data_IF_815765486898
#
_entry.id   IF_815765486898
#
_cell.length_a   1.000
_cell.length_b   1.000
_cell.length_c   1.000
_cell.angle_alpha   90.00
_cell.angle_beta   90.00
_cell.angle_gamma   90.00
#
_symmetry.space_group_name_H-M   'P 1'
#
loop_
_entity.id
_entity.type
_entity.pdbx_description
1 polymer ?
#
# COMPACT_ATOMS: atom_id res chain seq x y z
N UNK A 1 -24.53 8.35 16.60
CA UNK A 1 -24.45 10.13 16.71
C UNK A 1 -25.71 9.94 15.27
N UNK A 2 -26.76 10.67 15.26
CA UNK A 2 -27.71 11.22 13.51
C UNK A 2 -26.96 12.09 13.30
N UNK A 3 -26.69 12.87 12.12
CA UNK A 3 -26.10 13.37 11.62
C UNK A 3 -27.36 14.69 11.65
N UNK A 4 -26.56 15.91 12.02
CA UNK A 4 -27.56 17.08 11.39
C UNK A 4 -28.53 16.88 10.10
N UNK A 5 -29.55 16.92 9.93
CA UNK A 5 -30.29 16.64 8.40
C UNK A 5 -29.34 17.99 8.12
N UNK A 6 -29.83 19.07 8.32
CA UNK A 6 -28.79 19.91 7.25
C UNK A 6 -27.31 19.90 6.67
N UNK A 7 -26.78 18.91 7.31
CA UNK A 7 -25.53 18.25 6.84
C UNK A 7 -25.72 17.30 5.47
N UNK A 8 -26.52 16.70 6.14
CA UNK A 8 -26.76 15.75 5.37
C UNK A 8 -27.54 15.87 3.60
N UNK A 9 -28.66 16.86 4.01
CA UNK A 9 -28.96 17.69 2.58
C UNK A 9 -27.90 18.53 1.96
N UNK A 10 -26.90 19.18 2.54
CA UNK A 10 -26.14 19.49 1.76
C UNK A 10 -25.25 18.91 1.33
N UNK A 11 -24.82 17.39 1.58
CA UNK A 11 -24.39 16.69 0.71
C UNK A 11 -25.07 15.86 -0.19
N UNK A 12 -26.69 15.86 0.06
CA UNK A 12 -26.90 15.72 -1.05
C UNK A 12 -27.19 16.18 -2.36
N UNK A 13 -27.61 17.68 -1.79
CA UNK A 13 -27.79 18.94 -2.80
C UNK A 13 -26.28 18.57 -3.59
N UNK A 14 -25.18 18.58 -3.32
CA UNK A 14 -23.51 18.74 -3.84
C UNK A 14 -23.98 17.45 -4.98
N UNK A 15 -24.24 16.50 -4.29
CA UNK A 15 -23.95 15.00 -5.15
C UNK A 15 -25.09 15.32 -6.23
N UNK A 16 -26.56 15.46 -6.44
CA UNK A 16 -27.55 15.97 -7.29
C UNK A 16 -26.82 16.67 -8.35
N UNK A 17 -26.11 18.05 -7.85
CA UNK A 17 -25.40 19.44 -8.77
C UNK A 17 -24.70 18.77 -9.49
N UNK A 18 -24.16 17.77 -9.14
CA UNK A 18 -22.64 17.40 -9.72
C UNK A 18 -22.48 16.19 -10.48
N UNK A 19 -23.53 15.75 -9.87
CA UNK A 19 -23.87 14.09 -10.48
C UNK A 19 -22.56 13.25 -9.94
N UNK A 20 -22.90 13.22 -8.35
CA UNK A 20 -21.87 12.45 -8.22
C UNK A 20 -22.47 11.55 -7.25
N UNK A 21 -21.19 10.25 -7.25
CA UNK A 21 -21.70 9.27 -6.41
C UNK A 21 -20.97 8.45 -4.92
N UNK A 22 -21.45 8.50 -4.35
CA UNK A 22 -20.39 7.33 -3.25
C UNK A 22 -20.05 6.08 -3.67
N UNK A 23 -18.75 5.97 -4.21
CA UNK A 23 -18.39 4.84 -5.13
C UNK A 23 -18.07 3.67 -4.52
N UNK A 24 -18.18 3.79 -3.26
CA UNK A 24 -17.59 2.49 -1.99
C UNK A 24 -19.03 1.95 -1.31
N UNK A 25 -20.02 2.78 -1.58
CA UNK A 25 -21.65 2.52 -1.68
C UNK A 25 -22.07 1.83 -2.92
N UNK A 26 -21.79 2.34 -4.14
CA UNK A 26 -22.28 1.77 -4.89
C UNK A 26 -21.95 0.13 -5.19
N UNK A 27 -20.57 0.02 -5.12
CA UNK A 27 -19.37 -1.28 -4.86
C UNK A 27 -19.98 -2.00 -3.73
N UNK A 28 -20.02 -1.33 -2.89
CA UNK A 28 -20.55 -2.52 -1.43
C UNK A 28 -22.32 -2.20 -0.94
N UNK A 29 -23.18 -2.19 -1.93
CA UNK A 29 -24.69 -1.73 -0.76
C UNK A 29 -24.90 -2.46 -0.02
N UNK A 30 -24.26 -3.74 0.57
CA UNK A 30 -24.85 -4.44 1.81
C UNK A 30 -24.14 -4.40 2.96
N UNK A 31 -22.63 -3.46 2.25
CA UNK A 31 -21.72 -4.10 3.61
C UNK A 31 -21.58 -2.84 4.60
N UNK A 32 -21.85 -3.04 5.53
CA UNK A 32 -21.61 -1.79 6.76
C UNK A 32 -20.04 -2.02 7.17
N UNK A 33 -18.96 -1.14 7.11
CA UNK A 33 -18.44 -0.56 7.60
C UNK A 33 -18.48 1.05 7.81
N UNK A 34 -16.71 1.31 8.61
CA UNK A 34 -16.59 2.58 9.01
C UNK A 34 -16.08 3.01 9.21
N UNK A 35 -15.09 4.41 8.99
CA UNK A 35 -14.07 5.25 8.80
C UNK A 35 -14.11 5.79 10.03
N UNK A 36 -14.75 6.14 10.98
CA UNK A 36 -14.39 6.95 12.32
C UNK A 36 -14.95 6.02 12.99
N UNK A 37 -14.22 5.73 14.49
CA UNK A 37 -14.47 4.89 15.80
C UNK A 37 -14.13 6.21 17.22
N UNK A 38 -14.86 6.36 17.65
CA UNK A 38 -14.68 6.57 19.52
C UNK A 38 -14.67 5.76 20.53
N UNK A 39 -14.38 5.51 21.63
CA UNK A 39 -13.97 4.60 22.25
C UNK A 39 -14.96 4.86 23.54
N UNK A 40 -15.45 5.97 23.82
CA UNK A 40 -16.33 6.03 25.14
C UNK A 40 -17.06 6.86 24.82
N UNK A 41 -17.94 6.85 24.93
CA UNK A 41 -19.04 5.87 24.80
C UNK A 41 -18.66 5.07 22.93
N UNK A 42 -18.24 3.97 22.71
CA UNK A 42 -18.44 2.90 21.82
C UNK A 42 -18.93 3.95 20.41
N UNK A 43 -18.91 4.75 19.55
CA UNK A 43 -19.94 5.15 18.50
C UNK A 43 -18.96 5.08 17.22
N UNK A 44 -19.05 4.60 15.83
CA UNK A 44 -18.92 3.85 14.75
C UNK A 44 -19.51 4.56 13.46
N UNK A 45 -18.74 5.50 12.90
CA UNK A 45 -19.27 6.19 11.87
C UNK A 45 -18.92 6.36 10.94
N UNK A 46 -19.55 6.48 9.42
CA UNK A 46 -18.83 6.43 8.46
C UNK A 46 -18.69 7.86 7.71
N UNK A 47 -17.84 8.35 7.95
CA UNK A 47 -17.89 9.85 7.34
C UNK A 47 -16.41 10.58 6.65
N UNK A 48 -15.68 9.28 6.02
CA UNK A 48 -15.35 9.70 4.84
C UNK A 48 -15.73 8.94 3.41
N UNK A 49 -15.47 9.68 2.84
CA UNK A 49 -15.73 8.69 1.51
C UNK A 49 -15.59 9.09 0.07
N UNK A 50 -15.42 8.77 -0.93
CA UNK A 50 -14.90 9.24 -2.19
C UNK A 50 -16.34 8.87 -3.59
N UNK A 51 -16.68 10.72 -3.22
CA UNK A 51 -17.45 11.09 -4.21
C UNK A 51 -17.26 11.10 -5.84
N UNK A 52 -17.86 10.39 -6.66
CA UNK A 52 -16.58 10.63 -8.15
C UNK A 52 -17.98 10.93 -8.76
N UNK A 53 -17.48 11.40 -9.85
CA UNK A 53 -18.20 11.52 -11.06
C UNK A 53 -18.76 10.29 -11.59
N UNK A 54 -20.27 10.18 -11.61
CA UNK A 54 -20.91 8.67 -12.03
C UNK A 54 -20.50 8.23 -13.45
N UNK A 55 -19.67 9.19 -14.52
CA UNK A 55 -18.76 8.94 -15.77
C UNK A 55 -18.09 7.76 -15.30
N UNK A 56 -17.18 7.71 -14.26
CA UNK A 56 -15.98 7.70 -13.44
C UNK A 56 -16.24 6.07 -12.80
N UNK A 57 -17.69 5.47 -12.64
CA UNK A 57 -17.47 4.74 -12.00
C UNK A 57 -16.85 3.39 -12.60
N UNK A 58 -16.85 2.96 -13.92
CA UNK A 58 -16.73 1.89 -15.09
C UNK A 58 -15.41 1.53 -14.70
N UNK A 59 -14.60 2.85 -14.36
CA UNK A 59 -12.93 3.17 -14.75
C UNK A 59 -12.28 2.87 -12.90
N UNK A 60 -13.22 2.23 -12.47
CA UNK A 60 -12.80 2.32 -10.57
C UNK A 60 -12.60 0.75 -10.55
N UNK A 61 -11.26 -0.05 -10.57
CA UNK A 61 -10.91 -0.99 -10.34
C UNK A 61 -11.11 -1.71 -9.09
N UNK A 62 -11.17 -0.89 -7.44
CA UNK A 62 -11.19 -1.26 -6.31
C UNK A 62 -11.59 0.31 -5.41
N UNK A 63 -12.14 0.02 -4.13
CA UNK A 63 -12.33 1.05 -3.37
C UNK A 63 -12.44 0.60 -2.16
N UNK A 64 -11.49 0.23 -1.21
CA UNK A 64 -11.76 -0.30 0.57
C UNK A 64 -11.59 0.78 1.41
N UNK A 65 -11.88 0.20 2.87
CA UNK A 65 -12.09 0.61 3.75
C UNK A 65 -10.83 0.37 4.58
N UNK A 66 -9.03 0.95 4.66
CA UNK A 66 -8.09 0.38 5.55
C UNK A 66 -8.33 0.56 7.11
N UNK A 67 -8.35 -0.17 7.93
CA UNK A 67 -8.68 -0.02 9.19
C UNK A 67 -7.48 1.12 9.85
N UNK A 68 -7.93 1.58 10.87
CA UNK A 68 -7.09 2.90 11.53
C UNK A 68 -6.18 2.11 12.01
N UNK A 69 -4.79 3.22 12.04
CA UNK A 69 -3.99 2.05 12.75
C UNK A 69 -3.33 3.37 13.92
N UNK A 70 -2.91 4.81 13.75
CA UNK A 70 -2.92 5.06 15.02
C UNK A 70 -3.79 6.54 15.53
N UNK A 71 -4.95 5.93 14.54
CA UNK A 71 -5.56 7.29 14.48
C UNK A 71 -7.40 6.95 14.60
N UNK A 72 -8.14 8.06 15.21
CA UNK A 72 -9.74 7.17 15.47
C UNK A 72 -10.18 7.20 13.70
N UNK A 73 -9.27 7.58 12.61
CA UNK A 73 -10.02 7.21 11.35
C UNK A 73 -9.63 5.96 10.42
N UNK A 74 -10.16 5.50 10.00
CA UNK A 74 -9.87 4.71 8.81
C UNK A 74 -9.06 5.20 7.56
N UNK A 75 -8.33 4.76 6.92
CA UNK A 75 -8.31 5.32 5.11
C UNK A 75 -8.94 4.73 4.53
N UNK A 76 -9.46 5.97 3.34
CA UNK A 76 -9.94 5.43 2.52
C UNK A 76 -9.79 4.99 1.27
N UNK A 77 -9.33 4.41 0.26
CA UNK A 77 -8.68 4.03 -1.02
C UNK A 77 -9.32 3.59 -2.09
N UNK A 78 -9.36 4.87 -3.56
CA UNK A 78 -9.87 4.31 -4.59
C UNK A 78 -8.59 4.53 -5.44
N UNK A 79 -8.86 3.03 -6.34
CA UNK A 79 -7.92 2.59 -7.53
C UNK A 79 -8.78 2.73 -8.91
N UNK A 80 -8.08 3.63 -9.47
CA UNK A 80 -8.64 4.24 -10.83
C UNK A 80 -8.18 3.25 -11.98
N UNK A 81 -8.72 2.66 -12.91
CA UNK A 81 -8.11 2.03 -13.73
C UNK A 81 -7.04 2.88 -15.04
N UNK A 82 -6.59 3.08 -15.73
CA UNK A 82 -5.27 3.53 -16.82
C UNK A 82 -6.12 4.14 -17.31
N UNK A 83 -6.33 5.19 -17.66
CA UNK A 83 -6.73 6.01 -18.51
C UNK A 83 -5.34 5.94 -19.19
N UNK A 84 -4.99 5.49 -20.52
CA UNK A 84 -4.45 6.01 -20.82
C UNK A 84 -3.30 4.52 -22.07
N UNK A 85 -2.32 4.54 -22.90
CA UNK A 85 -1.58 3.59 -22.96
C UNK A 85 -1.06 2.90 -22.19
N UNK A 86 -0.71 1.58 -21.57
CA UNK A 86 -0.19 1.07 -21.08
C UNK A 86 1.45 1.08 -21.26
N UNK A 87 1.95 1.64 -19.74
CA UNK A 87 3.26 1.38 -20.11
C UNK A 87 4.09 0.54 -19.66
N UNK A 88 5.34 0.10 -20.39
CA UNK A 88 5.84 -1.12 -20.37
C UNK A 88 6.33 -1.03 -18.69
N UNK A 89 7.18 -1.92 -18.16
CA UNK A 89 7.32 -2.59 -17.03
C UNK A 89 8.27 -1.64 -16.55
N UNK A 90 9.34 -0.53 -17.44
CA UNK A 90 10.49 -0.08 -16.93
C UNK A 90 11.39 -1.03 -17.06
N UNK A 91 13.05 -0.65 -16.64
CA UNK A 91 13.65 -1.07 -16.44
C UNK A 91 14.16 -1.82 -14.58
N UNK A 92 13.94 -2.99 -14.86
CA UNK A 92 14.06 -3.86 -13.10
C UNK A 92 15.18 -2.87 -12.54
N UNK A 93 15.14 -2.88 -11.33
CA UNK A 93 16.28 -2.10 -10.42
C UNK A 93 16.13 -3.13 -9.45
N UNK A 94 16.83 -3.96 -8.26
CA UNK A 94 17.22 -4.45 -7.55
C UNK A 94 16.99 -3.72 -6.17
N UNK A 95 15.84 -4.34 -5.01
CA UNK A 95 15.62 -4.03 -3.86
C UNK A 95 17.06 -4.32 -3.34
N UNK A 96 17.93 -3.15 -3.01
CA UNK A 96 18.93 -3.80 -1.97
C UNK A 96 18.66 -4.47 -0.28
N UNK A 97 17.01 -4.17 -0.13
CA UNK A 97 16.76 -4.88 1.32
C UNK A 97 16.94 -6.10 0.82
N UNK A 98 17.13 -7.08 -0.03
CA UNK A 98 17.20 -8.63 -0.38
C UNK A 98 19.01 -8.75 0.15
N UNK A 99 19.57 -7.88 0.51
CA UNK A 99 20.90 -7.90 0.96
C UNK A 99 20.76 -7.98 2.27
N UNK A 100 19.92 -7.39 2.98
CA UNK A 100 19.68 -7.87 4.24
C UNK A 100 18.70 -9.40 4.76
N UNK A 101 18.39 -9.92 3.81
CA UNK A 101 17.79 -11.13 3.98
C UNK A 101 18.39 -12.19 3.92
N UNK A 102 18.76 -12.79 4.80
CA UNK A 102 20.04 -13.88 5.35
C UNK A 102 19.64 -15.51 4.53
N UNK A 103 18.81 -15.39 3.95
CA UNK A 103 18.03 -16.66 3.21
C UNK A 103 18.85 -16.49 1.87
N UNK A 104 18.64 -14.85 1.31
CA UNK A 104 18.68 -15.03 0.42
C UNK A 104 20.45 -14.41 -0.15
N UNK A 105 21.02 -14.25 0.87
CA UNK A 105 22.53 -14.20 1.15
C UNK A 105 22.98 -15.71 0.87
N UNK A 106 22.67 -16.33 2.18
CA UNK A 106 23.14 -18.39 1.37
C UNK A 106 22.95 -18.50 0.45
N UNK A 107 21.65 -18.06 0.10
CA UNK A 107 21.41 -18.59 -1.20
C UNK A 107 22.30 -18.46 -2.37
N UNK A 108 22.82 -17.13 -2.28
CA UNK A 108 23.84 -16.69 -3.50
C UNK A 108 25.35 -16.90 -3.26
N UNK A 109 25.26 -16.77 -1.72
CA UNK A 109 27.05 -17.36 -1.57
C UNK A 109 27.15 -18.63 -2.15
N UNK A 110 26.03 -19.68 -2.27
CA UNK A 110 26.25 -20.93 -2.64
C UNK A 110 26.43 -20.97 -4.13
N UNK A 111 25.19 -20.29 -4.57
CA UNK A 111 25.25 -20.25 -5.86
C UNK A 111 26.03 -19.65 -6.96
N UNK A 112 27.02 -18.21 -6.99
CA UNK A 112 27.78 -17.51 -7.17
C UNK A 112 29.16 -18.64 -7.83
N UNK A 113 28.92 -19.09 -6.82
CA UNK A 113 30.42 -19.89 -6.98
C UNK A 113 29.91 -21.49 -8.02
N UNK A 114 29.06 -21.84 -7.97
CA UNK A 114 28.60 -22.36 -8.94
C UNK A 114 28.25 -21.93 -10.57
N UNK A 115 27.28 -20.50 -10.08
CA UNK A 115 27.80 -20.09 -11.35
C UNK A 115 28.58 -19.60 -12.63
N UNK A 116 29.94 -19.35 -11.41
CA UNK A 116 31.07 -19.22 -12.18
C UNK A 116 31.39 -20.25 -12.66
N UNK A 117 31.66 -21.47 -12.05
CA UNK A 117 32.45 -23.02 -12.87
C UNK A 117 31.61 -22.93 -13.95
N UNK A 118 30.26 -22.80 -14.00
CA UNK A 118 29.72 -23.31 -15.20
C UNK A 118 29.66 -22.57 -16.03
N UNK A 119 29.70 -21.14 -16.13
CA UNK A 119 30.33 -19.73 -17.17
C UNK A 119 32.09 -20.36 -17.71
N UNK A 120 32.92 -20.44 -16.70
CA UNK A 120 34.18 -20.78 -17.38
C UNK A 120 34.49 -21.87 -18.01
N UNK A 121 33.31 -23.11 -17.88
CA UNK A 121 33.24 -24.17 -18.73
C UNK A 121 32.74 -24.07 -20.12
N UNK A 122 31.52 -23.05 -19.70
CA UNK A 122 31.09 -22.55 -21.14
C UNK A 122 31.41 -21.49 -21.90
N UNK A 123 32.05 -20.39 -21.77
CA UNK A 123 32.30 -19.34 -22.15
C UNK A 123 34.32 -18.41 -21.47
N UNK A 124 34.69 -18.42 -22.99
CA UNK A 124 36.27 -18.00 -23.07
C UNK A 124 36.35 -17.29 -22.46
N UNK A 125 35.57 -15.76 -22.05
CA UNK A 125 35.82 -14.43 -22.14
C UNK A 125 35.74 -14.28 -20.37
N UNK A 126 36.70 -13.99 -19.67
CA UNK A 126 36.09 -13.47 -18.55
C UNK A 126 34.86 -12.38 -17.90
N UNK A 127 35.07 -11.94 -18.98
CA UNK A 127 33.74 -10.41 -19.26
C UNK A 127 32.78 -11.44 -19.02
N UNK A 128 32.08 -12.20 -20.48
CA UNK A 128 31.36 -12.90 -20.34
C UNK A 128 30.67 -13.77 -19.35
N UNK A 129 31.55 -13.95 -18.66
CA UNK A 129 31.46 -14.88 -17.16
C UNK A 129 30.77 -14.16 -16.04
N UNK A 130 31.38 -13.03 -16.14
CA UNK A 130 30.80 -11.51 -15.07
C UNK A 130 29.50 -11.39 -15.51
N UNK A 131 29.12 -11.54 -16.80
CA UNK A 131 27.93 -10.78 -17.16
C UNK A 131 26.63 -12.51 -17.13
N UNK A 132 27.18 -13.57 -17.12
CA UNK A 132 26.86 -14.42 -16.93
C UNK A 132 26.32 -14.56 -15.73
N UNK A 133 27.35 -14.46 -14.37
CA UNK A 133 26.69 -14.57 -13.11
C UNK A 133 25.86 -13.59 -12.42
N UNK A 134 26.05 -12.16 -13.29
CA UNK A 134 25.15 -11.12 -13.05
C UNK A 134 23.79 -11.19 -13.78
N UNK A 135 23.82 -11.65 -14.81
CA UNK A 135 22.29 -12.75 -15.13
C UNK A 135 21.56 -13.64 -14.02
N UNK A 136 22.33 -14.24 -13.72
CA UNK A 136 21.47 -15.40 -12.79
C UNK A 136 21.42 -14.69 -11.34
N UNK A 137 21.87 -14.20 -10.77
CA UNK A 137 21.87 -13.06 -9.78
C UNK A 137 20.74 -12.14 -10.25
N UNK A 138 20.47 -11.49 -11.28
CA UNK A 138 18.94 -10.89 -11.70
C UNK A 138 17.63 -11.55 -11.93
N UNK A 139 17.84 -12.86 -12.51
CA UNK A 139 16.82 -13.76 -12.60
C UNK A 139 16.44 -14.26 -10.85
N UNK A 140 17.59 -14.89 -10.12
CA UNK A 140 16.98 -14.93 -8.95
C UNK A 140 16.00 -14.08 -7.99
N UNK A 141 17.04 -12.83 -7.91
CA UNK A 141 16.43 -11.40 -7.38
C UNK A 141 14.63 -11.16 -8.03
N UNK A 142 14.53 -11.31 -8.97
CA UNK A 142 13.41 -11.53 -9.67
C UNK A 142 12.44 -12.16 -9.09
N UNK A 143 13.11 -13.45 -8.94
CA UNK A 143 11.85 -14.66 -8.51
C UNK A 143 11.87 -14.57 -7.00
N UNK A 144 12.47 -14.12 -6.57
CA UNK A 144 12.64 -13.95 -5.13
C UNK A 144 11.86 -13.10 -4.47
N UNK A 145 11.74 -11.97 -4.85
CA UNK A 145 11.16 -10.87 -4.22
C UNK A 145 9.54 -10.85 -4.99
N UNK A 146 9.48 -11.98 -5.86
CA UNK A 146 8.06 -12.16 -6.38
C UNK A 146 7.48 -12.51 -5.23
N UNK A 147 8.05 -13.94 -5.04
CA UNK A 147 8.22 -15.21 -3.48
C UNK A 147 7.80 -14.13 -2.50
N UNK A 148 8.48 -13.24 -2.02
CA UNK A 148 7.98 -12.38 -0.88
C UNK A 148 7.19 -11.81 -0.98
N UNK A 149 6.84 -10.74 -1.38
CA UNK A 149 5.79 -9.87 -1.95
C UNK A 149 4.54 -10.55 -2.21
N UNK A 150 4.81 -12.08 -2.44
CA UNK A 150 2.79 -13.05 -2.40
C UNK A 150 3.17 -13.07 -1.00
N UNK A 151 3.83 -13.44 -0.66
CA UNK A 151 4.39 -13.82 1.28
C UNK A 151 3.49 -13.28 1.88
N UNK A 152 4.27 -11.72 2.07
CA UNK A 152 3.88 -10.66 2.42
C UNK A 152 2.13 -10.05 2.26
N UNK A 153 1.84 -10.52 1.17
CA UNK A 153 0.24 -10.17 0.75
C UNK A 153 -0.58 -11.17 1.63
N UNK A 154 -0.42 -12.67 1.29
CA UNK A 154 -1.05 -13.19 2.10
C UNK A 154 -1.46 -13.33 3.29
N UNK A 155 0.52 -12.87 4.39
CA UNK A 155 0.17 -12.52 5.67
C UNK A 155 -1.13 -11.14 6.07
N UNK A 156 -0.58 -10.30 5.14
CA UNK A 156 -1.25 -8.56 5.44
C UNK A 156 -2.86 -9.11 5.12
N UNK A 157 -3.48 -10.27 4.11
CA UNK A 157 -4.64 -10.27 4.02
C UNK A 157 -5.39 -11.24 5.11
N UNK A 158 -4.44 -12.46 5.73
CA UNK A 158 -5.07 -13.16 6.65
C UNK A 158 -5.49 -11.87 8.25
N UNK A 159 -4.28 -10.79 8.33
CA UNK A 159 -4.36 -10.20 9.70
C UNK A 159 -5.44 -9.11 9.35
N UNK A 160 -5.82 -8.76 8.27
CA UNK A 160 -6.80 -7.93 7.61
C UNK A 160 -8.43 -8.57 7.95
N UNK A 161 -8.65 -10.10 7.89
CA UNK A 161 -9.72 -10.91 7.87
C UNK A 161 -10.02 -11.42 9.40
N UNK A 162 -8.40 -11.32 10.00
CA UNK A 162 -8.71 -11.62 11.59
C UNK A 162 -9.38 -10.34 12.30
N UNK A 163 -9.26 -9.19 11.61
CA UNK A 163 -9.53 -7.79 12.10
C UNK A 163 -10.86 -7.91 11.94
N UNK A 164 -11.31 -8.19 10.82
CA UNK A 164 -12.85 -7.87 10.51
C UNK A 164 -13.89 -8.51 10.98
N UNK A 165 -12.93 -10.11 11.13
CA UNK A 165 -14.09 -10.87 12.43
C UNK A 165 -14.02 -10.84 13.81
N UNK A 166 -12.88 -10.27 14.57
CA UNK A 166 -12.51 -9.50 15.44
C UNK A 166 -13.96 -8.20 16.07
N UNK A 167 -13.86 -7.71 14.73
CA UNK A 167 -14.75 -6.25 14.82
C UNK A 167 -16.16 -6.64 14.61
N UNK A 168 -16.24 -7.46 13.51
CA UNK A 168 -18.09 -8.51 13.88
C UNK A 168 -17.88 -8.94 15.08
N UNK A 169 -17.23 -10.09 15.55
CA UNK A 169 -17.45 -10.14 17.24
C UNK A 169 -17.53 -9.10 18.01
N UNK A 170 -17.08 -8.37 18.28
CA UNK A 170 -17.34 -7.30 19.03
C UNK A 170 -18.31 -6.65 18.65
N UNK A 171 -18.97 -6.24 17.53
CA UNK A 171 -20.52 -5.24 17.50
C UNK A 171 -21.69 -6.20 18.13
N UNK A 172 -20.92 -7.81 17.40
CA UNK A 172 -22.71 -8.59 17.97
C UNK A 172 -22.20 -8.39 19.23
N UNK A 173 -21.55 -8.62 19.91
CA UNK A 173 -21.51 -8.68 21.68
C UNK A 173 -20.05 -8.17 22.27
N UNK A 174 -20.76 -7.20 23.02
CA UNK A 174 -19.44 -5.95 23.57
C UNK A 174 -19.05 -6.60 24.75
N UNK A 175 -18.58 -7.73 24.93
CA UNK A 175 -17.79 -7.93 25.93
C UNK A 175 -16.17 -7.39 26.08
N UNK A 176 -15.82 -7.58 27.29
CA UNK A 176 -14.47 -7.63 27.41
C UNK A 176 -13.12 -8.71 27.11
N UNK A 177 -13.87 -9.68 26.47
CA UNK A 177 -13.13 -10.46 26.12
C UNK A 177 -13.00 -10.52 24.02
N UNK A 178 -14.01 -9.86 23.61
CA UNK A 178 -14.26 -9.53 22.30
C UNK A 178 -13.17 -8.55 21.92
N UNK A 179 -13.75 -7.29 23.02
CA UNK A 179 -12.60 -5.81 23.23
C UNK A 179 -11.18 -6.46 23.34
N UNK A 180 -10.62 -7.55 23.82
CA UNK A 180 -9.49 -7.63 24.04
C UNK A 180 -8.82 -8.29 23.25
N UNK A 181 -9.66 -9.22 22.59
CA UNK A 181 -9.35 -9.45 20.71
C UNK A 181 -9.05 -9.04 19.88
N UNK A 182 -9.66 -7.94 20.13
CA UNK A 182 -10.12 -6.68 18.70
C UNK A 182 -8.59 -5.90 19.28
N UNK A 183 -8.30 -5.81 20.10
CA UNK A 183 -7.27 -4.97 20.40
C UNK A 183 -6.00 -5.69 20.28
N UNK A 184 -5.60 -6.95 20.38
CA UNK A 184 -4.68 -7.81 20.18
C UNK A 184 -4.85 -7.65 18.54
N UNK A 185 -5.56 -8.34 17.89
CA UNK A 185 -5.33 -7.87 16.15
C UNK A 185 -5.35 -6.54 15.72
N UNK A 186 -5.54 -5.61 16.35
CA UNK A 186 -5.67 -4.35 16.04
C UNK A 186 -3.84 -3.98 16.08
N UNK A 187 -3.32 -4.36 17.46
CA UNK A 187 -2.14 -4.07 17.32
C UNK A 187 -1.21 -5.01 16.53
N UNK A 188 -1.36 -6.09 15.54
CA UNK A 188 -0.76 -7.00 14.89
C UNK A 188 -0.98 -6.40 13.62
N UNK A 189 -1.48 -5.33 13.38
CA UNK A 189 -2.18 -4.92 12.17
C UNK A 189 -1.63 -3.53 12.02
N UNK A 190 -0.91 -3.04 13.37
CA UNK A 190 -0.35 -1.62 13.37
C UNK A 190 0.81 -2.09 13.56
N UNK A 191 1.80 -2.88 13.79
CA UNK A 191 3.07 -3.49 13.48
C UNK A 191 3.40 -3.85 12.18
N UNK A 192 2.80 -4.51 11.93
CA UNK A 192 2.67 -5.23 10.05
C UNK A 192 3.00 -3.57 9.08
N UNK A 193 1.82 -2.88 9.58
CA UNK A 193 1.85 -1.68 8.57
C UNK A 193 3.27 -0.95 9.01
N UNK A 194 3.66 -0.57 9.88
CA UNK A 194 4.41 0.30 10.65
C UNK A 194 6.22 -0.39 9.64
N UNK A 195 6.32 -2.00 9.73
CA UNK A 195 7.34 -2.43 9.19
C UNK A 195 6.91 -1.99 7.33
N UNK A 196 5.82 -2.01 7.02
CA UNK A 196 5.42 -1.85 5.62
C UNK A 196 5.82 -0.24 5.21
N UNK A 197 5.16 0.59 5.75
CA UNK A 197 5.41 1.90 6.08
C UNK A 197 6.99 2.43 6.06
N UNK A 198 7.87 1.94 7.07
CA UNK A 198 9.50 2.02 7.19
C UNK A 198 10.12 1.17 5.64
N UNK A 199 9.91 0.59 5.38
CA UNK A 199 10.26 0.02 3.89
C UNK A 199 9.69 0.93 2.74
N UNK A 200 9.00 2.06 2.78
CA UNK A 200 8.41 2.17 1.60
C UNK A 200 9.15 4.00 2.31
N UNK A 201 9.65 4.19 3.11
CA UNK A 201 9.95 5.41 3.32
C UNK A 201 11.83 5.53 3.44
N UNK A 202 12.36 4.18 3.27
CA UNK A 202 13.26 4.41 2.72
C UNK A 202 13.48 3.90 1.31
N UNK A 203 12.74 3.43 0.71
CA UNK A 203 12.89 2.99 -0.89
C UNK A 203 12.81 4.22 -1.17
N UNK A 204 11.44 5.36 -0.75
CA UNK A 204 11.35 6.91 -0.85
C UNK A 204 12.35 7.77 -1.25
N UNK A 205 13.61 7.81 -0.02
CA UNK A 205 14.28 8.38 0.54
C UNK A 205 13.60 9.41 1.45
N UNK A 206 12.21 9.51 2.01
CA UNK A 206 11.87 10.47 2.08
C UNK A 206 12.20 11.17 3.39
N UNK A 207 13.44 11.90 3.09
CA UNK A 207 13.33 12.78 4.55
C UNK A 207 12.40 13.85 4.74
N UNK A 208 11.20 13.90 4.29
CA UNK A 208 10.34 14.90 3.98
C UNK A 208 9.50 13.98 5.23
N UNK A 209 9.33 12.78 5.68
CA UNK A 209 8.84 12.15 6.63
C UNK A 209 8.78 12.39 8.14
N UNK A 210 9.93 12.94 8.33
CA UNK A 210 9.60 13.70 9.67
C UNK A 210 9.21 14.98 9.60
N UNK A 211 9.17 15.64 8.47
CA UNK A 211 8.94 17.20 8.13
C UNK A 211 7.36 17.79 7.49
N UNK A 212 6.99 16.29 7.61
CA UNK A 212 5.61 16.36 6.61
C UNK A 212 4.39 17.08 6.98
N UNK A 213 4.05 17.36 6.07
CA UNK A 213 2.90 18.57 6.37
C UNK A 213 2.71 19.97 6.64
N UNK A 214 3.87 20.17 7.13
CA UNK A 214 4.58 21.99 6.64
C UNK A 214 4.51 22.52 5.62
N UNK A 215 4.08 23.12 5.40
CA UNK A 215 3.77 24.47 3.85
C UNK A 215 5.38 24.96 4.27
N UNK A 216 6.52 24.12 4.57
CA UNK A 216 7.99 25.24 4.49
C UNK A 216 8.23 25.13 2.87
N UNK A 217 8.87 26.14 3.26
CA UNK A 217 9.83 26.41 1.84
C UNK A 217 10.73 25.66 0.55
N UNK A 218 10.90 24.87 2.16
CA UNK A 218 11.99 23.05 1.55
C UNK A 218 10.88 22.67 0.89
N UNK A 219 9.44 22.44 1.86
CA UNK A 219 8.64 21.43 0.55
C UNK A 219 8.57 21.87 -0.32
N UNK A 220 7.87 22.99 -0.84
CA UNK A 220 7.44 23.96 -2.21
C UNK A 220 8.58 23.57 -2.79
N UNK A 221 10.24 23.76 -2.53
CA UNK A 221 11.30 23.24 -3.64
C UNK A 221 11.43 22.35 -3.84
N UNK A 222 11.02 21.26 -2.76
CA UNK A 222 11.23 19.93 -3.36
C UNK A 222 10.69 19.50 -4.75
N UNK A 223 9.08 20.00 -4.70
CA UNK A 223 8.27 19.59 -6.16
C UNK A 223 9.16 20.34 -7.10
N UNK A 224 9.36 21.47 -6.92
CA UNK A 224 9.66 22.21 -7.89
C UNK A 224 11.26 21.45 -8.56
N UNK A 225 12.18 20.87 -7.49
CA UNK A 225 13.21 20.07 -7.82
C UNK A 225 13.16 19.02 -8.99
N UNK A 226 11.85 18.25 -8.27
CA UNK A 226 11.80 16.57 -8.92
C UNK A 226 10.69 17.17 -9.94
N UNK A 227 10.22 18.24 -10.23
CA UNK A 227 9.70 18.64 -11.52
C UNK A 227 10.63 18.94 -12.46
N UNK A 228 11.58 20.00 -12.31
CA UNK A 228 13.24 20.41 -13.09
C UNK A 228 13.80 18.91 -13.62
N UNK A 229 14.13 17.71 -12.75
CA UNK A 229 14.93 16.66 -12.62
C UNK A 229 14.37 15.68 -13.90
N UNK A 230 12.75 15.65 -13.78
CA UNK A 230 12.04 14.96 -14.63
C UNK A 230 11.72 15.34 -16.37
N UNK A 231 12.05 16.95 -16.62
CA UNK A 231 11.75 17.31 -17.60
C UNK A 231 13.54 17.18 -18.22
N UNK A 232 13.68 15.60 -19.09
CA UNK A 232 14.79 15.91 -20.35
C UNK A 232 14.65 17.14 -20.82
N UNK A 233 15.25 18.21 -20.82
CA UNK A 233 15.67 18.92 -22.16
C UNK A 233 15.88 18.02 -23.28
N UNK A 234 15.42 18.07 -24.47
CA UNK A 234 15.75 17.74 -25.89
C UNK A 234 17.26 18.21 -25.86
N UNK A 235 17.74 17.79 -26.11
CA UNK A 235 19.05 18.45 -27.18
C UNK A 235 19.06 18.68 -28.12
#
# INVERSE_FOLDING_TARGET
>A
MIPRKSVVNSIECVQNELDLVDIWRVKNPETRSYTWSQKSPTILCRLDFWLISNNLCDFVNSTDIIPAIRTDHAAISLILGEIGEAKGPGMWKMNVSLLDDEEYLNYLSVNISKWKLEGEKELSDKRAVWDWIKYNIRKHAIKYSKEKTKQRKDVETIIQEEYKEATRRFENDPNDLNKSRLNEVKEKLELFYEEKTNGIIVRARARWHEHGERSTKYFLNLEKRNHVKKHIRRL
#
